data_IF_210408015922
#
_entry.id   IF_210408015922
#
_cell.length_a   1.000
_cell.length_b   1.000
_cell.length_c   1.000
_cell.angle_alpha   90.00
_cell.angle_beta   90.00
_cell.angle_gamma   90.00
#
_symmetry.space_group_name_H-M   'P 1'
#
loop_
_entity.id
_entity.type
_entity.pdbx_description
1 polymer ?
#
# COMPACT_ATOMS: atom_id res chain seq x y z
N UNK A 1 0.27 -22.13 -5.13
CA UNK A 1 -0.13 -23.56 -5.08
C UNK A 1 -0.43 -24.13 -6.19
N UNK A 2 -0.20 -25.79 -6.11
CA UNK A 2 -0.46 -26.36 -6.81
C UNK A 2 0.13 -26.57 -8.60
N UNK A 3 0.56 -25.89 -8.68
CA UNK A 3 1.20 -26.04 -10.24
C UNK A 3 2.51 -25.35 -10.06
N UNK A 4 3.51 -25.67 -9.61
CA UNK A 4 4.64 -26.00 -9.45
C UNK A 4 5.67 -26.74 -10.47
N UNK A 5 6.72 -26.74 -11.15
CA UNK A 5 7.25 -27.43 -12.06
C UNK A 5 8.28 -28.71 -11.50
N UNK A 6 8.48 -28.58 -9.71
CA UNK A 6 9.84 -29.42 -9.51
C UNK A 6 8.23 -30.25 -8.76
N UNK A 7 9.16 -31.59 -8.57
CA UNK A 7 8.68 -32.12 -7.45
C UNK A 7 8.82 -32.24 -5.93
N UNK A 8 8.08 -32.18 -4.79
CA UNK A 8 8.32 -32.20 -3.72
C UNK A 8 7.77 -30.88 -3.36
N UNK A 9 7.12 -29.86 -4.20
CA UNK A 9 6.59 -28.72 -3.76
C UNK A 9 5.25 -28.55 -2.85
N UNK A 10 4.19 -29.86 -3.07
CA UNK A 10 3.20 -30.20 -2.61
C UNK A 10 3.38 -29.65 -0.49
N UNK A 11 4.69 -29.91 -0.27
CA UNK A 11 4.63 -29.43 1.28
C UNK A 11 5.38 -27.92 1.35
N UNK A 12 5.43 -27.48 0.33
CA UNK A 12 5.60 -26.01 0.20
C UNK A 12 4.09 -25.40 -0.08
N UNK A 13 2.99 -25.87 -0.59
CA UNK A 13 2.10 -25.46 -1.01
C UNK A 13 1.30 -25.61 0.58
N UNK A 14 1.75 -26.29 1.18
CA UNK A 14 1.01 -26.51 2.73
C UNK A 14 1.60 -25.47 3.25
N UNK A 15 3.21 -25.28 3.68
CA UNK A 15 2.92 -23.73 4.25
C UNK A 15 2.95 -22.45 3.79
N UNK A 16 2.57 -22.45 2.37
CA UNK A 16 1.93 -21.14 1.39
C UNK A 16 0.55 -20.99 2.00
N UNK A 17 -0.04 -22.41 2.12
CA UNK A 17 -1.72 -22.00 2.37
C UNK A 17 -2.05 -21.62 3.12
N UNK A 18 -1.11 -22.75 4.34
CA UNK A 18 -1.42 -21.60 6.02
C UNK A 18 -1.08 -20.43 6.21
N UNK A 19 0.01 -20.22 5.35
CA UNK A 19 0.48 -18.68 5.69
C UNK A 19 -0.70 -17.60 5.15
N UNK A 20 -1.43 -18.02 3.79
CA UNK A 20 -2.40 -17.15 3.28
C UNK A 20 -3.68 -16.91 4.39
N UNK A 21 -4.15 -18.37 4.78
CA UNK A 21 -5.16 -18.62 5.77
C UNK A 21 -5.25 -18.08 7.22
N UNK A 22 -3.77 -17.77 7.56
CA UNK A 22 -3.42 -17.16 8.80
C UNK A 22 -3.30 -15.62 8.90
N UNK A 23 -2.92 -15.15 7.44
CA UNK A 23 -3.37 -13.91 7.10
C UNK A 23 -4.42 -13.14 6.97
N UNK A 24 -5.22 -14.10 6.48
CA UNK A 24 -6.49 -13.61 6.53
C UNK A 24 -7.51 -13.58 7.96
N UNK A 25 -7.13 -14.35 8.51
CA UNK A 25 -7.78 -14.76 9.74
C UNK A 25 -7.27 -13.81 11.08
N UNK A 26 -5.99 -13.35 10.95
CA UNK A 26 -4.89 -12.26 11.37
C UNK A 26 -5.94 -10.91 11.21
N UNK A 27 -6.67 -10.56 10.35
CA UNK A 27 -7.58 -9.37 9.88
C UNK A 27 -8.80 -9.37 9.82
N UNK A 28 -9.24 -10.92 10.16
CA UNK A 28 -10.72 -11.30 10.07
C UNK A 28 -11.30 -10.68 9.00
N UNK A 29 -10.27 -11.17 7.90
CA UNK A 29 -10.63 -11.28 6.12
C UNK A 29 -11.82 -12.15 5.35
N UNK A 30 -12.89 -12.18 5.11
CA UNK A 30 -13.51 -12.96 4.25
C UNK A 30 -12.88 -13.37 3.16
N UNK A 31 -12.18 -14.78 3.08
CA UNK A 31 -11.76 -15.66 1.92
C UNK A 31 -12.06 -15.58 0.67
N UNK A 32 -14.12 -15.17 0.86
CA UNK A 32 -14.41 -15.32 -0.44
C UNK A 32 -14.73 -13.41 -0.87
N UNK A 33 -14.01 -12.70 -0.46
CA UNK A 33 -13.67 -11.00 -1.02
C UNK A 33 -12.38 -11.23 -0.72
N UNK A 34 -11.63 -11.33 -0.43
CA UNK A 34 -9.76 -11.27 -0.17
C UNK A 34 -9.07 -12.39 -0.08
N UNK A 35 -8.32 -11.86 -1.47
CA UNK A 35 -7.13 -13.02 -1.78
C UNK A 35 -5.85 -12.33 -1.15
N UNK A 36 -4.80 -13.40 -0.73
CA UNK A 36 -3.55 -13.38 0.00
C UNK A 36 -2.19 -13.78 -0.72
N UNK A 37 -1.59 -12.81 -0.76
CA UNK A 37 0.01 -12.96 -2.11
C UNK A 37 0.91 -13.02 -0.74
N UNK A 38 1.39 -14.38 -0.70
CA UNK A 38 2.74 -14.48 0.68
C UNK A 38 3.76 -14.76 0.07
N UNK A 39 4.57 -14.35 -1.20
CA UNK A 39 5.39 -14.78 -1.84
C UNK A 39 6.36 -13.76 -2.11
N UNK A 40 5.48 -12.34 -1.73
CA UNK A 40 7.01 -11.21 -1.88
C UNK A 40 8.13 -11.18 -0.77
N UNK A 41 9.22 -10.96 -0.67
CA UNK A 41 10.40 -10.92 -0.29
C UNK A 41 10.56 -9.91 0.67
N UNK A 42 9.82 -8.49 0.81
CA UNK A 42 9.85 -7.48 1.73
C UNK A 42 8.24 -6.94 0.79
N UNK A 43 8.15 -5.31 2.06
CA UNK A 43 7.33 -4.35 1.58
C UNK A 43 7.72 -3.94 0.08
N UNK A 44 8.68 -3.22 -0.08
CA UNK A 44 9.08 -2.98 -1.30
C UNK A 44 8.76 -3.66 -2.89
N UNK A 45 9.05 -4.76 -2.53
CA UNK A 45 8.75 -5.93 -3.59
C UNK A 45 7.10 -5.79 -3.44
N UNK A 46 6.47 -6.26 -2.50
CA UNK A 46 5.30 -6.03 -2.56
C UNK A 46 4.65 -5.33 -3.06
N UNK A 47 4.84 -3.92 -2.91
CA UNK A 47 3.93 -3.08 -2.98
C UNK A 47 4.96 -2.45 -4.83
N UNK A 48 6.20 -2.84 -4.99
CA UNK A 48 6.36 -2.88 -6.85
C UNK A 48 5.20 -3.87 -7.85
N UNK A 49 5.02 -5.14 -6.86
CA UNK A 49 4.18 -6.20 -7.55
C UNK A 49 3.06 -5.44 -7.65
N UNK A 50 1.90 -4.85 -6.62
CA UNK A 50 1.03 -4.54 -6.86
C UNK A 50 1.25 -3.35 -8.13
N UNK A 51 1.84 -2.26 -8.32
CA UNK A 51 2.24 -1.36 -9.19
C UNK A 51 2.18 -2.17 -10.64
N UNK A 52 2.65 -3.15 -10.56
CA UNK A 52 2.74 -3.79 -12.10
C UNK A 52 1.74 -4.38 -12.33
N UNK A 53 0.88 -5.11 -11.49
CA UNK A 53 -0.18 -6.18 -11.70
C UNK A 53 -1.45 -4.93 -12.15
N UNK A 54 -1.21 -4.03 -11.14
CA UNK A 54 -2.74 -2.98 -11.74
C UNK A 54 -2.11 -1.29 -12.90
N UNK A 55 -1.11 -1.60 -13.14
CA UNK A 55 -0.88 -0.29 -14.08
C UNK A 55 -0.14 -0.54 -15.07
N UNK A 56 0.11 0.39 -16.07
CA UNK A 56 1.00 -0.11 -16.86
C UNK A 56 2.51 0.82 -17.18
N UNK A 57 3.49 0.70 -17.08
CA UNK A 57 4.61 1.67 -17.24
C UNK A 57 4.15 3.01 -17.20
N UNK A 58 4.69 4.14 -16.61
CA UNK A 58 4.85 5.01 -16.90
C UNK A 58 3.09 5.68 -16.65
N UNK A 59 2.54 4.94 -15.86
CA UNK A 59 0.97 5.61 -15.03
C UNK A 59 1.65 6.27 -14.03
N UNK A 60 0.41 7.03 -13.35
CA UNK A 60 0.64 7.97 -12.64
C UNK A 60 0.46 7.31 -11.06
N UNK A 61 1.01 8.20 -10.25
CA UNK A 61 1.08 7.01 -8.70
C UNK A 61 0.69 8.43 -7.58
N UNK A 62 0.06 8.43 -6.85
CA UNK A 62 0.31 9.50 -5.57
C UNK A 62 0.62 8.84 -4.43
N UNK A 63 1.68 9.33 -3.00
CA UNK A 63 1.89 8.84 -1.90
C UNK A 63 1.85 9.97 -0.94
N UNK A 64 2.60 9.69 -0.22
CA UNK A 64 2.62 11.11 0.93
C UNK A 64 4.28 10.86 0.47
N UNK A 65 4.52 12.12 0.87
CA UNK A 65 6.14 12.53 0.39
C UNK A 65 6.97 12.01 1.58
N UNK A 66 8.20 11.50 0.94
CA UNK A 66 8.68 10.70 1.84
C UNK A 66 9.77 11.58 3.08
N UNK A 67 10.17 12.96 2.98
CA UNK A 67 10.49 14.22 4.12
C UNK A 67 9.30 14.27 5.14
N UNK A 68 7.64 14.14 4.77
CA UNK A 68 7.13 14.19 5.62
C UNK A 68 6.13 12.94 6.38
N UNK A 69 7.39 11.59 6.18
CA UNK A 69 6.88 10.27 6.80
C UNK A 69 6.31 9.30 5.44
N UNK A 70 6.53 9.18 4.48
CA UNK A 70 5.99 8.17 3.82
C UNK A 70 6.73 7.51 3.53
N UNK A 71 7.17 6.22 2.48
CA UNK A 71 8.34 5.39 2.47
C UNK A 71 8.45 5.27 0.80
N UNK A 72 9.81 4.74 0.83
CA UNK A 72 10.99 5.09 -0.58
C UNK A 72 9.74 4.46 -1.95
N UNK A 73 9.56 2.91 -1.31
CA UNK A 73 8.86 1.92 -2.83
C UNK A 73 7.10 3.20 -3.13
N UNK A 74 7.28 4.16 -2.38
CA UNK A 74 5.78 4.93 -3.08
C UNK A 74 6.14 6.13 -3.92
N UNK A 75 7.41 5.96 -4.51
CA UNK A 75 7.89 6.36 -6.01
C UNK A 75 8.97 8.21 -5.74
N UNK A 76 9.38 7.72 -4.55
CA UNK A 76 10.71 8.68 -3.96
C UNK A 76 11.60 9.30 -5.38
N UNK A 77 11.59 10.79 -5.32
CA UNK A 77 12.15 11.48 -6.43
C UNK A 77 12.74 12.68 -5.90
N UNK A 78 13.83 12.99 -6.52
CA UNK A 78 14.25 14.60 -6.36
C UNK A 78 14.02 15.06 -7.57
N UNK A 79 14.35 16.63 -7.95
CA UNK A 79 13.89 17.07 -9.45
C UNK A 79 15.06 16.71 -10.17
N UNK A 80 16.60 16.53 -9.41
CA UNK A 80 17.61 15.73 -9.95
C UNK A 80 17.92 14.69 -10.24
N UNK A 81 16.99 13.66 -9.54
CA UNK A 81 17.31 12.12 -9.07
C UNK A 81 16.49 11.36 -8.86
N UNK A 82 15.62 10.35 -9.27
CA UNK A 82 14.60 9.10 -9.03
C UNK A 82 15.45 8.04 -8.59
N UNK A 83 15.35 8.30 -6.94
CA UNK A 83 15.80 7.63 -6.13
C UNK A 83 15.42 6.52 -5.80
N UNK A 84 14.11 6.48 -5.76
CA UNK A 84 13.26 4.84 -5.88
C UNK A 84 13.05 4.62 -7.27
N UNK A 85 13.29 3.38 -7.49
CA UNK A 85 13.41 2.34 -9.01
C UNK A 85 11.60 2.58 -9.11
N UNK A 86 11.05 2.67 -8.25
CA UNK A 86 9.47 2.77 -8.46
C UNK A 86 9.49 4.33 -9.09
N UNK A 87 10.25 5.25 -9.06
CA UNK A 87 10.09 6.22 -9.90
C UNK A 87 10.70 6.56 -11.28
N UNK A 88 11.59 5.10 -11.61
CA UNK A 88 12.01 4.73 -12.91
C UNK A 88 10.65 4.55 -13.71
N UNK A 89 9.77 3.59 -13.20
CA UNK A 89 9.04 2.59 -14.07
C UNK A 89 7.65 3.38 -13.73
N UNK A 90 7.05 4.37 -12.83
CA UNK A 90 5.92 4.80 -12.78
C UNK A 90 6.10 6.57 -12.73
N UNK A 91 5.32 7.33 -13.12
CA UNK A 91 5.44 8.51 -12.64
C UNK A 91 4.72 9.07 -11.38
N UNK A 92 5.87 9.55 -10.78
CA UNK A 92 4.86 10.05 -8.78
C UNK A 92 4.69 10.95 -8.61
N UNK A 93 3.91 11.75 -7.85
CA UNK A 93 3.52 13.04 -7.92
C UNK A 93 3.11 12.73 -5.61
N UNK A 94 4.08 13.57 -4.94
CA UNK A 94 3.62 13.40 -3.73
C UNK A 94 2.60 14.17 -3.06
N UNK A 95 2.00 13.71 -2.10
CA UNK A 95 0.72 14.78 -1.45
C UNK A 95 1.93 14.73 0.06
N UNK A 96 1.09 15.81 0.31
CA UNK A 96 1.93 16.37 2.16
C UNK A 96 1.15 16.65 3.23
N UNK A 97 1.63 16.76 4.38
CA UNK A 97 1.26 17.17 5.73
C UNK A 97 0.93 18.92 5.44
N UNK A 98 -0.14 19.04 6.27
CA UNK A 98 -0.04 20.66 6.67
C UNK A 98 0.98 20.59 7.38
N UNK A 99 2.08 21.40 7.27
CA UNK A 99 3.47 21.77 8.48
C UNK A 99 2.61 22.29 10.05
N UNK A 100 1.49 22.90 10.08
CA UNK A 100 1.65 23.80 11.12
C UNK A 100 0.18 23.08 12.22
N UNK A 101 -0.37 21.82 11.27
CA UNK A 101 -1.02 20.63 12.36
C UNK A 101 -0.20 19.39 12.39
N UNK A 102 0.51 19.22 11.46
CA UNK A 102 1.41 17.85 11.36
C UNK A 102 0.13 16.99 10.86
N UNK A 103 -0.67 17.42 10.33
CA UNK A 103 -1.62 16.80 9.72
C UNK A 103 -1.62 16.11 7.97
N UNK A 104 -2.21 15.04 7.50
CA UNK A 104 -2.53 15.10 6.20
C UNK A 104 -3.21 15.98 5.39
N UNK A 105 -2.93 17.05 4.63
CA UNK A 105 -4.21 17.82 3.72
C UNK A 105 -4.74 17.12 2.83
N UNK A 106 -5.66 16.74 3.48
CA UNK A 106 -6.83 16.12 2.51
C UNK A 106 -7.22 16.55 1.37
N UNK A 107 -7.42 17.95 1.74
CA UNK A 107 -8.08 19.20 0.48
C UNK A 107 -7.02 19.35 -0.47
N UNK A 108 -5.91 19.48 0.15
CA UNK A 108 -4.63 19.81 -0.99
C UNK A 108 -4.74 18.45 -1.95
N UNK A 109 -4.23 17.34 -1.01
CA UNK A 109 -4.24 16.17 -1.58
C UNK A 109 -5.67 15.70 -2.86
N UNK A 110 -6.70 15.95 -2.36
CA UNK A 110 -8.09 15.91 -3.54
C UNK A 110 -7.58 16.93 -4.69
N UNK A 111 -7.19 18.14 -4.42
CA UNK A 111 -6.41 19.47 -5.44
C UNK A 111 -5.66 18.63 -6.18
N UNK A 112 -4.64 17.93 -5.75
CA UNK A 112 -3.49 17.63 -6.52
C UNK A 112 -3.94 16.63 -7.29
N UNK A 113 -5.03 15.61 -6.57
CA UNK A 113 -5.05 14.14 -7.50
C UNK A 113 -6.51 14.77 -8.69
N UNK A 114 -7.08 15.96 -8.83
CA UNK A 114 -8.05 16.60 -9.42
C UNK A 114 -6.86 17.15 -10.69
N UNK A 115 -5.89 17.46 -10.20
CA UNK A 115 -4.28 17.86 -11.31
C UNK A 115 -3.76 17.20 -12.31
N UNK A 116 -3.26 15.66 -11.36
CA UNK A 116 -2.57 15.25 -11.49
C UNK A 116 -3.19 13.69 -12.42
N UNK A 117 -4.26 13.50 -12.04
CA UNK A 117 -4.99 12.01 -12.65
C UNK A 117 -4.71 10.95 -12.47
N UNK A 118 -3.51 10.62 -10.93
CA UNK A 118 -3.18 9.29 -10.86
C UNK A 118 -4.34 8.10 -11.15
N UNK A 119 -3.38 7.17 -11.49
CA UNK A 119 -4.11 5.94 -11.46
C UNK A 119 -4.45 4.98 -10.05
N UNK A 120 -3.26 4.92 -9.16
CA UNK A 120 -2.96 4.93 -7.88
C UNK A 120 -3.09 5.84 -6.75
N UNK A 121 -3.53 5.76 -5.55
CA UNK A 121 -3.25 6.77 -4.54
C UNK A 121 -2.66 5.73 -3.54
N UNK A 122 -1.73 5.76 -2.98
CA UNK A 122 -1.39 5.45 -1.77
C UNK A 122 -1.65 6.11 -0.23
N UNK A 123 -2.40 5.33 0.62
CA UNK A 123 -2.94 5.70 2.24
C UNK A 123 -1.33 4.80 2.97
N UNK A 124 -0.20 5.37 3.26
CA UNK A 124 0.77 4.47 3.99
C UNK A 124 1.75 5.10 4.37
N UNK A 125 2.38 4.91 5.29
CA UNK A 125 3.47 5.94 6.02
C UNK A 125 5.00 4.70 6.66
N UNK A 126 5.70 5.15 6.76
CA UNK A 126 6.77 4.66 7.68
C UNK A 126 6.87 5.63 8.97
N UNK A 127 6.56 6.97 9.01
CA UNK A 127 6.72 7.79 10.02
C UNK A 127 5.72 9.25 10.42
N UNK A 128 4.60 8.39 9.73
CA UNK A 128 3.43 9.33 10.23
C UNK A 128 2.42 9.17 11.44
N UNK A 129 2.81 9.68 12.52
CA UNK A 129 2.34 9.28 14.00
C UNK A 129 0.55 9.34 14.17
N UNK A 130 0.14 9.46 13.05
CA UNK A 130 -0.91 9.76 13.29
C UNK A 130 -1.90 9.30 12.46
N UNK A 131 -3.30 9.15 12.75
CA UNK A 131 -4.48 7.66 12.08
C UNK A 131 -5.04 8.69 10.21
N UNK A 132 -4.78 7.74 9.45
CA UNK A 132 -4.94 7.91 8.40
C UNK A 132 -7.25 7.75 8.66
N UNK A 133 -7.49 8.79 7.67
CA UNK A 133 -8.34 9.24 7.43
C UNK A 133 -9.04 7.81 5.59
N UNK A 134 -9.25 7.14 5.99
CA UNK A 134 -9.29 5.60 4.87
C UNK A 134 -10.41 6.16 3.75
N UNK A 135 -11.41 6.65 4.87
CA UNK A 135 -12.62 7.35 4.24
C UNK A 135 -12.39 8.20 3.26
N UNK A 136 -11.95 8.97 3.56
CA UNK A 136 -11.66 10.22 2.81
C UNK A 136 -10.15 10.12 1.53
N UNK A 137 -9.34 9.44 2.04
CA UNK A 137 -8.35 8.61 0.62
C UNK A 137 -9.87 8.04 0.19
N UNK A 138 -10.60 7.01 -0.02
CA UNK A 138 -11.36 6.28 -1.03
C UNK A 138 -12.00 7.58 -2.07
N UNK A 139 -12.75 8.50 -1.54
CA UNK A 139 -13.31 9.41 -2.06
C UNK A 139 -12.30 10.32 -3.27
N UNK A 140 -11.15 10.43 -2.38
CA UNK A 140 -10.32 11.33 -3.30
C UNK A 140 -9.90 10.09 -4.19
N UNK A 141 -9.50 8.86 -4.28
CA UNK A 141 -9.51 8.06 -5.14
C UNK A 141 -10.48 7.89 -6.43
N UNK A 142 -11.94 7.88 -6.03
CA UNK A 142 -13.14 7.47 -6.71
C UNK A 142 -13.06 8.66 -6.92
N UNK A 143 -12.63 10.08 -6.99
CA UNK A 143 -13.22 10.97 -7.46
C UNK A 143 -11.95 11.38 -9.11
N UNK A 144 -11.20 10.48 -9.01
CA UNK A 144 -9.79 10.18 -10.10
C UNK A 144 -10.27 8.96 -10.99
N UNK A 145 -10.92 8.32 -10.36
CA UNK A 145 -11.39 6.48 -11.26
C UNK A 145 -9.78 6.01 -10.33
N UNK A 146 -9.23 6.08 -9.62
CA UNK A 146 -7.71 5.43 -8.88
C UNK A 146 -8.06 4.18 -8.23
N UNK A 147 -7.34 3.05 -8.27
CA UNK A 147 -7.51 2.18 -7.30
C UNK A 147 -6.17 3.34 -6.03
N UNK A 148 -7.03 2.75 -4.38
CA UNK A 148 -6.62 2.90 -3.31
C UNK A 148 -5.87 1.16 -2.83
N UNK A 149 -4.62 2.00 -2.85
CA UNK A 149 -3.44 0.85 -2.06
C UNK A 149 -3.50 1.73 -0.74
N UNK A 150 -3.67 0.42 0.61
CA UNK A 150 -3.06 1.03 1.72
C UNK A 150 -1.70 0.34 2.08
N UNK A 151 -0.87 0.99 2.63
CA UNK A 151 0.54 0.19 3.00
C UNK A 151 0.75 0.39 4.41
N UNK A 152 -0.05 -0.18 4.94
CA UNK A 152 -0.46 -0.84 6.51
C UNK A 152 1.01 -1.22 7.04
N UNK A 153 2.33 -1.53 6.29
CA UNK A 153 3.42 -2.36 6.89
C UNK A 153 3.58 -1.76 8.80
N UNK A 154 3.61 -0.43 8.60
CA UNK A 154 4.09 0.28 10.20
C UNK A 154 2.94 -0.12 11.31
N UNK A 155 1.69 -0.15 11.13
CA UNK A 155 0.46 -0.50 12.12
C UNK A 155 -0.07 -1.14 11.87
N UNK A 156 0.15 -2.47 11.11
CA UNK A 156 -0.17 -4.12 10.69
C UNK A 156 -0.71 -4.57 12.29
N UNK A 157 0.16 -4.51 13.24
CA UNK A 157 -0.27 -5.00 14.20
C UNK A 157 -1.37 -4.50 14.99
N UNK A 158 -1.46 -3.23 15.22
CA UNK A 158 -2.35 -2.55 15.36
C UNK A 158 -3.66 -2.96 15.08
N UNK A 159 -3.91 -2.98 13.50
CA UNK A 159 -5.09 -3.07 12.68
C UNK A 159 -5.71 -4.64 13.08
N UNK A 160 -4.47 -5.24 13.00
CA UNK A 160 -4.61 -6.91 13.63
C UNK A 160 -5.40 -6.91 15.07
N UNK A 161 -5.17 -6.55 16.02
CA UNK A 161 -5.48 -6.26 17.31
C UNK A 161 -6.75 -5.36 17.34
N UNK A 162 -7.28 -4.27 16.26
CA UNK A 162 -8.52 -3.94 16.12
C UNK A 162 -8.31 -2.64 17.37
N UNK A 163 -7.34 -1.80 17.22
CA UNK A 163 -6.90 -0.86 17.87
C UNK A 163 -7.27 0.13 17.33
N UNK A 164 -7.01 0.47 15.81
CA UNK A 164 -7.10 1.60 14.99
C UNK A 164 -8.26 1.34 13.61
N UNK A 165 -8.64 2.24 12.95
CA UNK A 165 -9.09 1.69 11.79
C UNK A 165 -8.40 1.02 10.86
N UNK A 166 -9.64 0.10 9.86
CA UNK A 166 -9.13 -0.72 9.46
C UNK A 166 -9.18 -0.10 8.09
N UNK A 167 -7.82 -0.08 7.36
CA UNK A 167 -7.80 -0.12 5.70
C UNK A 167 -8.51 -0.82 4.62
N UNK A 168 -9.16 -2.31 5.66
CA UNK A 168 -9.49 -3.14 4.58
C UNK A 168 -10.83 -2.63 3.90
N UNK A 169 -11.74 -1.64 4.81
CA UNK A 169 -13.28 -1.29 4.04
C UNK A 169 -13.00 -0.22 2.67
N UNK A 170 -12.21 0.14 2.64
CA UNK A 170 -12.17 1.46 2.07
C UNK A 170 -10.63 0.86 0.66
N UNK A 171 -10.00 0.37 0.39
CA UNK A 171 -8.29 -0.05 -0.01
C UNK A 171 -9.51 -1.44 -1.29
N UNK A 172 -9.14 -0.84 -2.26
CA UNK A 172 -8.67 -2.09 -2.85
C UNK A 172 -7.66 -3.19 -2.98
N UNK A 173 -6.39 -3.19 -2.45
CA UNK A 173 -5.11 -3.31 -2.11
C UNK A 173 -4.71 -3.08 -0.45
N UNK A 174 -4.11 -3.81 -0.17
CA UNK A 174 -3.43 -3.84 1.35
C UNK A 174 -2.53 -4.63 1.05
N UNK A 175 -1.22 -3.37 1.47
CA UNK A 175 0.28 -4.18 1.89
C UNK A 175 0.73 -4.15 3.03
N UNK A 176 1.52 -5.05 3.73
CA UNK A 176 2.17 -5.50 4.84
C UNK A 176 3.59 -5.87 4.69
N UNK A 177 3.82 -5.93 6.02
CA UNK A 177 4.97 -6.88 6.47
C UNK A 177 4.90 -7.55 7.34
N UNK A 178 5.49 -8.98 7.76
CA UNK A 178 5.49 -9.17 9.00
C UNK A 178 6.61 -8.94 9.62
N UNK A 179 7.53 -8.66 9.54
CA UNK A 179 8.51 -8.23 10.67
C UNK A 179 8.66 -6.75 11.39
N UNK A 180 7.78 -6.58 11.56
CA UNK A 180 7.12 -4.69 12.34
C UNK A 180 6.44 -4.83 13.52
N UNK A 181 5.49 -4.11 13.27
CA UNK A 181 4.45 -4.08 14.57
C UNK A 181 3.07 -5.79 14.53
N UNK A 182 2.98 -6.48 13.25
CA UNK A 182 2.44 -7.48 13.21
C UNK A 182 2.93 -8.86 13.55
N UNK A 183 4.46 -8.71 13.97
CA UNK A 183 5.41 -10.10 14.59
C UNK A 183 4.86 -10.54 16.18
#
# INVERSE_FOLDING_TARGET
PGARYYGGNEFIDQAETLCQKRALEAFRLDPEKWGVNVQSLSGSPANFQVYTGLLNPHDRIMGLDLPHGGHLSHGFQTDTKKISAVSIFFESMPYRLDESTGLIDYDACQTLAAAYHPKLLIAGASAYSRLYDYKRMREIADSTGAYLLADMAHISGIVAADMIPSPFEYSDVVTTTTHKSLR
#
